data_IF_648024295227
#
_entry.id   IF_648024295227
#
_cell.length_a   1.000
_cell.length_b   1.000
_cell.length_c   1.000
_cell.angle_alpha   90.00
_cell.angle_beta   90.00
_cell.angle_gamma   90.00
#
_symmetry.space_group_name_H-M   'P 1'
#
loop_
_entity.id
_entity.type
_entity.pdbx_description
1 polymer ?
#
# COMPACT_ATOMS: atom_id res chain seq x y z
N UNK A 1 -10.61 14.14 17.87
CA UNK A 1 -9.26 13.91 17.41
C UNK A 1 -9.28 12.56 18.99
N UNK A 2 -9.62 11.50 18.14
CA UNK A 2 -8.98 10.47 19.45
C UNK A 2 -7.50 10.52 19.46
N UNK A 3 -7.18 10.13 21.12
CA UNK A 3 -6.03 9.93 21.63
C UNK A 3 -5.63 9.04 21.10
N UNK A 4 -4.74 9.14 20.35
CA UNK A 4 -3.32 8.19 19.81
C UNK A 4 -3.01 7.70 21.19
N UNK A 5 -2.86 6.53 21.57
CA UNK A 5 -2.33 5.87 22.38
C UNK A 5 -1.26 5.76 22.05
N UNK A 6 -0.38 6.02 23.13
CA UNK A 6 1.58 5.83 22.88
C UNK A 6 2.06 4.50 22.62
N UNK A 7 2.83 4.55 21.41
CA UNK A 7 3.25 3.68 21.08
C UNK A 7 4.19 2.97 22.38
N UNK A 8 3.98 1.30 22.89
CA UNK A 8 4.82 1.20 23.79
C UNK A 8 6.07 0.38 23.39
N UNK A 9 7.14 1.33 23.81
CA UNK A 9 8.28 -0.27 23.73
C UNK A 9 8.45 -1.41 24.88
N UNK A 10 8.73 -2.04 24.51
CA UNK A 10 8.81 -2.97 25.45
C UNK A 10 10.29 -3.47 25.78
N UNK A 11 10.59 -4.40 26.72
CA UNK A 11 11.96 -4.06 27.06
C UNK A 11 13.54 -4.48 26.65
N UNK A 12 12.77 -5.17 25.33
CA UNK A 12 13.99 -5.78 23.70
C UNK A 12 13.90 -4.64 22.69
N UNK A 13 13.08 -3.69 23.02
CA UNK A 13 13.30 -2.68 21.83
C UNK A 13 12.44 -3.05 20.90
N UNK A 14 11.40 -4.04 21.00
CA UNK A 14 10.13 -3.99 20.05
C UNK A 14 9.13 -3.30 20.12
N UNK A 15 8.45 -2.89 18.74
CA UNK A 15 7.77 -1.82 18.62
C UNK A 15 6.38 -2.65 18.75
N UNK A 16 4.98 -2.52 19.68
CA UNK A 16 3.87 -3.21 19.53
C UNK A 16 2.49 -2.43 18.75
N UNK A 17 2.15 -2.87 17.83
CA UNK A 17 0.86 -1.95 17.43
C UNK A 17 -0.59 -2.62 18.21
N UNK A 18 -1.24 -1.82 18.83
CA UNK A 18 -2.90 -1.91 18.40
C UNK A 18 -3.38 -1.21 17.64
N UNK A 19 -3.74 -2.28 16.73
CA UNK A 19 -4.73 -2.46 15.48
C UNK A 19 -5.79 -2.49 15.55
N UNK A 20 -6.82 -2.12 15.13
CA UNK A 20 -8.87 -1.63 15.21
C UNK A 20 -9.28 -2.23 13.79
N UNK A 21 -10.22 -2.73 13.95
CA UNK A 21 -11.09 -2.29 12.87
C UNK A 21 -10.94 -1.39 11.99
N UNK A 22 -10.77 -1.92 10.16
CA UNK A 22 -10.19 -0.67 9.41
C UNK A 22 -9.08 -0.02 9.56
N UNK A 23 -8.73 1.38 9.46
CA UNK A 23 -8.11 1.69 9.13
C UNK A 23 -6.96 1.80 10.25
N UNK A 24 -5.24 1.50 10.40
CA UNK A 24 -4.65 1.79 11.16
C UNK A 24 -3.30 2.61 10.19
N UNK A 25 -2.81 4.13 11.07
CA UNK A 25 -1.40 4.33 10.54
C UNK A 25 -0.68 3.48 11.75
N UNK A 26 0.79 3.17 10.71
CA UNK A 26 1.69 2.30 11.26
C UNK A 26 2.79 3.06 10.46
N UNK A 27 3.79 2.80 11.44
CA UNK A 27 5.52 2.73 10.94
C UNK A 27 6.03 1.80 10.77
N UNK A 28 7.29 1.44 9.50
CA UNK A 28 7.87 0.58 9.78
C UNK A 28 9.21 0.64 10.14
N UNK A 29 9.46 0.11 11.59
CA UNK A 29 10.22 -0.01 12.58
C UNK A 29 11.93 -0.38 12.25
N UNK A 30 12.58 -1.36 11.19
CA UNK A 30 13.22 -1.55 10.95
C UNK A 30 13.96 -0.69 9.54
N UNK A 31 15.51 -0.70 9.35
CA UNK A 31 16.26 0.16 8.51
C UNK A 31 16.05 -0.45 6.92
N UNK A 32 16.35 -1.91 6.81
CA UNK A 32 15.95 -2.82 5.84
C UNK A 32 14.38 -3.04 5.63
N UNK A 33 14.09 -3.21 4.17
CA UNK A 33 13.18 -3.11 3.65
C UNK A 33 12.74 -4.91 3.87
N UNK A 34 11.52 -5.33 3.70
CA UNK A 34 11.18 -6.70 4.01
C UNK A 34 9.74 -7.00 3.31
N UNK A 35 9.46 -8.14 2.02
CA UNK A 35 8.07 -8.57 1.86
C UNK A 35 6.86 -8.37 2.86
N UNK A 36 5.75 -7.72 2.40
CA UNK A 36 4.83 -7.85 3.30
C UNK A 36 4.16 -8.85 4.04
N UNK A 37 3.70 -10.08 3.13
CA UNK A 37 3.83 -11.50 3.95
C UNK A 37 4.97 -12.03 5.00
N UNK A 38 5.98 -11.43 4.87
CA UNK A 38 6.76 -11.58 5.81
C UNK A 38 7.13 -10.96 7.22
N UNK A 39 6.64 -9.60 6.83
CA UNK A 39 6.80 -8.36 7.89
C UNK A 39 5.91 -8.88 8.54
N UNK A 40 4.52 -9.44 7.96
CA UNK A 40 3.04 -8.96 8.97
C UNK A 40 3.34 -10.54 9.58
N UNK A 41 3.81 -11.74 9.03
CA UNK A 41 3.91 -13.05 9.65
C UNK A 41 2.12 -13.53 9.74
N UNK A 42 1.71 -13.85 11.27
CA UNK A 42 0.55 -14.86 11.28
C UNK A 42 -0.55 -13.59 11.61
N UNK A 43 -0.55 -12.17 11.65
CA UNK A 43 -1.51 -11.50 11.02
C UNK A 43 -1.63 -11.04 10.03
N UNK A 44 -1.22 -11.43 9.03
CA UNK A 44 -1.58 -11.16 7.17
C UNK A 44 -3.03 -11.52 6.62
N UNK A 45 -3.67 -12.89 7.51
CA UNK A 45 -5.22 -13.25 7.40
C UNK A 45 -5.90 -11.66 7.69
N UNK A 46 -5.81 -11.12 8.47
CA UNK A 46 -6.52 -9.77 9.14
C UNK A 46 -6.15 -8.87 8.34
N UNK A 47 -5.79 -8.68 7.39
CA UNK A 47 -4.98 -7.37 6.74
C UNK A 47 -6.00 -7.48 4.99
N UNK A 48 -6.83 -6.02 5.26
CA UNK A 48 -6.95 -6.49 3.68
C UNK A 48 -6.53 -5.74 3.08
N UNK A 49 -5.62 -4.41 3.38
CA UNK A 49 -5.14 -4.24 2.19
C UNK A 49 -3.69 -3.13 3.06
N UNK A 50 -3.06 -2.59 2.55
CA UNK A 50 -1.82 -1.53 2.68
C UNK A 50 -1.56 -0.76 1.81
N UNK A 51 -1.59 0.88 2.11
CA UNK A 51 -1.56 2.09 1.53
C UNK A 51 0.00 2.74 2.20
N UNK A 52 0.88 3.25 1.36
CA UNK A 52 2.11 3.91 1.48
C UNK A 52 2.00 5.05 0.23
N UNK A 53 2.82 6.08 -0.02
CA UNK A 53 2.93 7.29 -0.36
C UNK A 53 2.69 6.74 -2.04
N UNK A 54 1.22 6.49 -2.84
CA UNK A 54 0.95 6.63 -3.88
C UNK A 54 1.07 5.12 -4.64
N UNK A 55 1.14 4.17 -3.59
CA UNK A 55 0.97 2.53 -3.68
C UNK A 55 0.60 2.43 -2.77
N UNK A 56 -0.36 0.90 -3.35
CA UNK A 56 -0.91 -0.02 -2.58
C UNK A 56 -0.79 -1.44 -2.63
N UNK A 57 -0.95 -2.09 -1.67
CA UNK A 57 -1.60 -3.66 -1.74
C UNK A 57 -2.61 -4.23 -1.75
N UNK A 58 -3.55 -4.97 -2.17
CA UNK A 58 -4.89 -5.88 -1.90
C UNK A 58 -4.50 -6.95 -1.25
N UNK A 59 -4.56 -7.49 -0.01
CA UNK A 59 -4.80 -9.00 0.33
C UNK A 59 -5.92 -10.09 -0.12
N UNK A 60 -5.35 -10.43 -1.72
CA UNK A 60 -6.47 -11.15 -2.51
C UNK A 60 -6.85 -12.66 -2.22
N UNK A 61 -5.21 -13.07 -1.59
CA UNK A 61 -5.02 -14.60 -1.04
C UNK A 61 -4.16 -14.71 -2.25
N UNK A 62 -3.86 -16.17 -2.21
CA UNK A 62 -3.28 -16.94 -3.82
C UNK A 62 -3.98 -16.72 -5.00
N UNK A 63 -5.06 -16.86 -5.21
CA UNK A 63 -6.20 -16.92 -5.91
C UNK A 63 -5.77 -16.11 -7.32
N UNK A 64 -5.50 -14.35 -6.36
CA UNK A 64 -5.46 -13.33 -7.54
C UNK A 64 -4.29 -12.97 -7.22
N UNK A 65 -3.28 -12.86 -6.09
CA UNK A 65 -2.66 -12.02 -5.89
C UNK A 65 -1.08 -12.45 -5.99
N UNK A 66 -0.90 -13.38 -6.85
CA UNK A 66 0.41 -13.97 -6.82
C UNK A 66 1.09 -15.07 -5.80
N UNK A 67 2.46 -15.34 -5.84
CA UNK A 67 2.67 -16.18 -5.18
C UNK A 67 2.58 -16.09 -3.74
N UNK A 68 2.77 -14.66 -3.15
CA UNK A 68 2.55 -14.03 -2.22
C UNK A 68 1.33 -13.93 -1.65
N UNK A 69 0.07 -13.59 -2.39
CA UNK A 69 -0.89 -13.58 -1.97
C UNK A 69 -1.42 -12.26 -1.73
N UNK A 70 -0.71 -10.90 -2.70
CA UNK A 70 -1.13 -9.14 -2.25
C UNK A 70 -1.07 -9.30 -4.34
N UNK A 71 -1.62 -7.75 -4.51
CA UNK A 71 -2.03 -7.68 -5.94
C UNK A 71 -1.82 -6.11 -5.82
N UNK A 72 -1.17 -5.44 -6.26
CA UNK A 72 -0.94 -3.71 -6.93
C UNK A 72 0.58 -3.23 -6.73
N UNK A 73 0.92 -2.52 -6.24
CA UNK A 73 2.53 -1.83 -6.36
C UNK A 73 2.71 -1.69 -5.43
N UNK A 74 2.58 -1.90 -4.10
CA UNK A 74 3.24 -2.03 -3.11
C UNK A 74 3.38 -3.52 -2.35
N UNK A 75 4.45 -3.71 -2.51
CA UNK A 75 5.23 -5.25 -2.57
C UNK A 75 5.97 -5.23 -0.80
N UNK A 76 6.37 -4.51 -0.34
CA UNK A 76 7.67 -3.98 0.40
C UNK A 76 7.34 -3.14 1.75
N UNK A 77 7.26 -3.18 2.63
CA UNK A 77 7.66 -2.80 3.81
C UNK A 77 9.23 -1.73 3.29
N UNK A 78 9.21 -0.29 3.93
CA UNK A 78 10.49 0.18 3.42
C UNK A 78 10.74 0.73 4.93
N UNK A 79 12.40 1.33 5.15
CA UNK A 79 12.72 2.19 6.90
C UNK A 79 12.06 2.91 6.31
N UNK A 80 11.77 3.73 7.23
CA UNK A 80 11.31 4.76 7.64
C UNK A 80 9.94 5.54 7.25
N UNK A 81 9.23 4.52 6.62
CA UNK A 81 7.88 5.02 5.62
C UNK A 81 7.23 4.57 6.87
N UNK A 82 6.04 5.19 6.49
CA UNK A 82 4.43 5.25 7.65
C UNK A 82 3.56 4.62 6.02
N UNK A 83 2.38 3.49 6.79
CA UNK A 83 1.66 3.03 6.13
C UNK A 83 0.21 3.37 6.54
N UNK A 84 -0.49 2.44 5.79
CA UNK A 84 -2.34 2.87 6.19
C UNK A 84 -2.32 1.09 6.40
N UNK A 85 -2.61 -0.09 7.23
CA UNK A 85 -2.92 -0.57 7.42
C UNK A 85 -4.62 -0.82 7.36
N UNK A 86 -5.46 -1.67 6.67
CA UNK A 86 -6.89 -1.55 6.89
C UNK A 86 -6.81 -3.16 7.42
N UNK A 87 -7.08 -3.11 8.56
CA UNK A 87 -7.62 -4.28 9.13
C UNK A 87 -9.08 -5.13 8.96
N UNK A 88 -9.36 -6.52 8.65
CA UNK A 88 -10.93 -7.04 8.69
C UNK A 88 -11.06 -7.34 10.49
N UNK A 89 -10.47 -7.55 11.28
CA UNK A 89 -10.51 -8.15 12.35
C UNK A 89 -11.28 -7.32 13.28
N UNK A 90 -12.80 -7.64 13.56
CA UNK A 90 -13.46 -6.56 14.82
C UNK A 90 -13.11 -6.78 15.92
N UNK A 91 -12.54 -7.19 16.58
CA UNK A 91 -12.16 -7.58 17.92
C UNK A 91 -10.87 -6.92 18.17
N UNK A 92 -10.29 -6.51 16.86
CA UNK A 92 -8.79 -5.93 17.17
C UNK A 92 -7.63 -7.06 17.60
N UNK A 93 -6.39 -6.35 17.32
CA UNK A 93 -4.99 -7.23 17.80
C UNK A 93 -3.80 -6.34 18.15
N UNK A 94 -3.42 -7.13 18.98
CA UNK A 94 -1.82 -6.38 19.48
C UNK A 94 -0.89 -7.19 18.23
N UNK A 95 0.11 -6.36 17.26
CA UNK A 95 0.72 -7.11 16.31
C UNK A 95 2.25 -6.23 16.81
N UNK A 96 3.21 -7.02 16.52
CA UNK A 96 4.77 -6.48 16.44
C UNK A 96 5.16 -7.01 14.97
N UNK A 97 5.82 -6.43 14.22
CA UNK A 97 6.26 -6.47 12.65
C UNK A 97 7.57 -7.72 13.19
N UNK A 98 7.75 -8.75 11.89
CA UNK A 98 8.72 -9.79 12.14
C UNK A 98 9.89 -9.24 12.26
N UNK A 99 10.80 -9.53 12.78
CA UNK A 99 12.12 -9.33 13.00
C UNK A 99 12.97 -9.33 11.60
N UNK A 100 13.70 -8.41 10.83
CA UNK A 100 14.19 -9.29 9.87
C UNK A 100 15.29 -10.08 10.08
N UNK A 101 15.53 -11.20 9.45
CA UNK A 101 16.04 -12.38 9.19
C UNK A 101 17.69 -11.81 9.21
N UNK A 102 19.04 -11.99 10.10
CA UNK A 102 20.12 -11.54 10.10
C UNK A 102 20.57 -11.75 8.31
N UNK A 103 21.38 -11.29 7.78
CA UNK A 103 21.69 -11.76 6.05
C UNK A 103 20.72 -11.61 5.24
N UNK A 104 20.11 -11.27 5.20
CA UNK A 104 18.89 -10.93 4.16
C UNK A 104 19.06 -10.07 2.94
N UNK A 105 19.52 -9.97 2.03
CA UNK A 105 19.97 -9.14 1.14
C UNK A 105 18.99 -8.10 0.79
N UNK A 106 19.24 -6.69 0.42
CA UNK A 106 18.57 -5.29 0.70
C UNK A 106 17.33 -5.55 -0.31
N UNK A 107 16.20 -6.02 -0.30
CA UNK A 107 15.01 -6.05 -1.64
C UNK A 107 14.81 -4.42 -1.66
N UNK A 108 14.90 -3.91 -2.69
CA UNK A 108 14.21 -2.69 -3.13
C UNK A 108 12.60 -2.97 -3.77
N UNK A 109 12.09 -1.99 -3.11
CA UNK A 109 10.81 -2.03 -4.11
C UNK A 109 10.77 -1.65 -5.37
N UNK A 110 10.19 -2.45 -6.28
CA UNK A 110 10.22 -1.78 -7.53
C UNK A 110 9.92 -0.58 -7.77
N UNK A 111 10.79 0.34 -8.29
CA UNK A 111 10.51 1.41 -8.65
C UNK A 111 9.19 1.60 -9.70
N UNK A 112 8.19 2.18 -9.29
CA UNK A 112 6.83 2.66 -10.58
C UNK A 112 7.41 3.34 -11.86
N UNK A 113 6.80 2.30 -13.06
CA UNK A 113 6.93 3.44 -14.27
C UNK A 113 6.93 4.99 -14.01
N UNK A 114 7.57 5.63 -14.43
CA UNK A 114 7.12 7.25 -14.82
C UNK A 114 6.31 7.50 -15.70
N UNK A 115 4.89 7.87 -15.00
CA UNK A 115 4.38 8.56 -16.34
C UNK A 115 4.91 9.37 -17.26
N UNK A 116 4.52 10.12 -18.42
CA UNK A 116 4.61 10.91 -19.22
C UNK A 116 3.98 12.43 -18.43
N UNK A 117 4.67 13.46 -17.86
CA UNK A 117 4.52 14.53 -17.41
C UNK A 117 2.86 15.60 -18.01
N UNK A 118 2.58 14.97 -19.15
CA UNK A 118 1.13 15.17 -19.56
C UNK A 118 -0.30 14.64 -18.55
N UNK A 119 0.21 13.50 -18.13
CA UNK A 119 -0.66 12.57 -17.00
C UNK A 119 -0.17 12.66 -15.49
N UNK A 120 0.64 13.54 -15.60
CA UNK A 120 0.91 13.72 -13.71
C UNK A 120 0.11 14.14 -12.92
N UNK A 121 0.28 13.99 -11.76
CA UNK A 121 -0.86 14.51 -10.51
C UNK A 121 -0.19 15.24 -9.35
N UNK A 122 -0.29 15.60 -8.58
CA UNK A 122 0.14 16.21 -7.72
C UNK A 122 -0.13 14.89 -6.25
N UNK A 123 0.60 14.57 -5.50
CA UNK A 123 0.70 14.30 -4.02
C UNK A 123 0.16 14.42 -3.17
N UNK A 124 -0.83 14.44 -2.42
CA UNK A 124 -1.20 14.98 -1.07
C UNK A 124 -1.23 13.70 -0.17
N UNK A 125 -1.93 14.37 1.15
CA UNK A 125 -2.12 13.15 2.60
C UNK A 125 -3.59 12.77 2.43
N UNK A 126 -4.54 13.40 1.02
CA UNK A 126 -6.08 12.55 0.90
C UNK A 126 -5.77 11.64 -0.18
N UNK A 127 -5.25 10.36 0.12
CA UNK A 127 -5.31 9.81 -1.29
C UNK A 127 -6.54 8.64 -0.72
N UNK A 128 -6.81 7.67 -2.07
CA UNK A 128 -7.79 6.14 -2.32
C UNK A 128 -7.14 5.43 -3.40
N UNK A 129 -7.54 4.77 -3.52
CA UNK A 129 -6.60 3.74 -4.64
C UNK A 129 -7.92 2.85 -5.24
N UNK A 130 -8.07 2.56 -6.43
CA UNK A 130 -9.34 1.99 -7.07
C UNK A 130 -8.01 0.88 -7.52
N UNK A 131 -8.32 -0.75 -7.06
CA UNK A 131 -7.55 -1.85 -7.48
C UNK A 131 -8.52 -2.32 -9.58
N UNK A 132 -8.25 -1.96 -10.36
CA UNK A 132 -8.84 -2.34 -11.44
C UNK A 132 -8.56 -3.65 -12.03
N UNK A 133 -9.36 -4.53 -11.79
CA UNK A 133 -9.44 -5.76 -11.98
C UNK A 133 -9.34 -6.16 -14.19
N UNK A 134 -9.73 -5.55 -14.24
CA UNK A 134 -9.66 -5.58 -15.96
C UNK A 134 -9.98 -3.90 -16.60
N UNK A 135 -9.41 -3.81 -17.77
CA UNK A 135 -10.00 -2.88 -18.52
C UNK A 135 -9.57 -3.35 -20.16
N UNK A 136 -10.39 -2.58 -21.14
CA UNK A 136 -10.13 -2.58 -22.50
C UNK A 136 -10.74 -1.00 -22.95
N UNK A 137 -9.89 -1.05 -24.43
CA UNK A 137 -10.20 -0.09 -24.44
C UNK A 137 -10.35 -0.67 -26.63
N UNK A 138 -11.57 -0.34 -27.21
CA UNK A 138 -11.77 -0.72 -28.30
C UNK A 138 -11.84 -2.30 -28.44
N UNK A 139 -12.81 -2.79 -27.36
CA UNK A 139 -12.76 -4.27 -27.38
C UNK A 139 -11.50 -5.38 -26.71
N UNK A 140 -10.19 -4.58 -26.78
CA UNK A 140 -9.06 -5.13 -27.11
C UNK A 140 -8.52 -4.92 -25.24
N UNK A 141 -7.63 -5.45 -24.68
CA UNK A 141 -7.40 -5.92 -23.11
C UNK A 141 -6.27 -5.04 -23.38
N UNK A 142 -5.88 -3.99 -22.71
CA UNK A 142 -4.72 -3.25 -22.05
C UNK A 142 -3.78 -3.87 -21.71
N UNK A 143 -2.47 -3.54 -22.69
CA UNK A 143 -1.32 -4.00 -22.30
C UNK A 143 -0.27 -3.50 -21.39
N UNK A 144 1.24 -3.86 -21.02
CA UNK A 144 1.80 -2.94 -19.86
C UNK A 144 2.18 -1.50 -20.81
N UNK A 145 2.21 -1.02 -21.82
CA UNK A 145 2.60 0.41 -22.09
C UNK A 145 1.03 1.14 -22.03
N UNK A 146 -0.27 0.72 -21.98
CA UNK A 146 -0.99 1.27 -21.50
C UNK A 146 -1.28 2.06 -20.37
N UNK A 147 -2.28 3.33 -20.30
CA UNK A 147 -1.90 3.95 -18.91
C UNK A 147 -3.56 4.40 -18.59
N UNK A 148 -3.43 4.30 -17.55
CA UNK A 148 -5.04 4.11 -16.73
C UNK A 148 -4.81 5.75 -16.05
N UNK A 149 -5.63 6.34 -16.24
CA UNK A 149 -5.92 7.77 -15.94
C UNK A 149 -7.07 7.87 -14.93
N UNK A 150 -6.58 8.62 -13.65
CA UNK A 150 -8.04 8.88 -12.63
C UNK A 150 -8.37 10.51 -13.22
N UNK A 151 -9.29 10.42 -13.30
CA UNK A 151 -9.79 12.21 -13.02
C UNK A 151 -11.10 12.84 -12.26
N UNK A 152 -11.06 13.72 -11.72
CA UNK A 152 -11.72 14.35 -10.83
C UNK A 152 -12.49 15.78 -11.70
N UNK A 153 -13.38 15.27 -12.47
CA UNK A 153 -14.21 16.25 -13.55
C UNK A 153 -12.93 16.56 -14.43
N UNK A 154 -12.20 17.60 -14.68
CA UNK A 154 -11.05 17.96 -15.62
C UNK A 154 -10.06 17.63 -14.84
N UNK A 155 -9.13 17.06 -13.73
CA UNK A 155 -8.13 17.65 -13.03
C UNK A 155 -8.19 16.01 -12.88
N UNK A 156 -6.09 15.29 -13.32
CA UNK A 156 -5.33 14.40 -13.32
C UNK A 156 -5.59 14.23 -11.90
N UNK A 157 -6.17 13.10 -11.34
CA UNK A 157 -5.89 12.53 -9.84
C UNK A 157 -5.13 11.03 -9.84
N UNK A 158 -5.04 10.89 -10.98
CA UNK A 158 -3.73 9.52 -10.64
C UNK A 158 -3.76 9.40 -12.26
N UNK A 159 -2.75 8.66 -11.83
CA UNK A 159 -2.24 8.10 -13.52
C UNK A 159 -1.37 6.40 -13.05
N UNK A 160 -1.58 5.63 -13.88
CA UNK A 160 -0.91 4.23 -13.48
C UNK A 160 -0.62 3.18 -14.86
N UNK A 161 1.31 2.75 -15.37
CA UNK A 161 1.13 2.00 -16.27
C UNK A 161 0.15 0.35 -15.97
N UNK A 162 -0.90 0.18 -16.70
CA UNK A 162 -1.17 -1.21 -16.31
C UNK A 162 -0.44 -2.50 -16.44
N UNK A 163 -0.37 -3.04 -15.26
CA UNK A 163 0.77 -3.82 -14.49
C UNK A 163 -0.32 -5.18 -14.25
N UNK A 164 -1.47 -5.59 -15.09
CA UNK A 164 -2.54 -6.49 -14.96
C UNK A 164 -3.60 -6.50 -14.27
N UNK A 165 -4.03 -7.90 -14.03
CA UNK A 165 -4.89 -7.68 -12.97
C UNK A 165 -4.86 -7.29 -11.78
N UNK A 166 -5.77 -6.16 -11.21
CA UNK A 166 -5.45 -5.41 -9.77
C UNK A 166 -4.75 -4.37 -9.99
N UNK A 167 -4.34 -3.99 -10.80
CA UNK A 167 -3.42 -2.74 -11.31
C UNK A 167 -4.22 -1.75 -9.97
N UNK A 168 -3.56 -1.12 -8.80
CA UNK A 168 -3.88 0.25 -8.34
C UNK A 168 -3.75 1.44 -9.05
N UNK A 169 -4.92 2.20 -8.88
CA UNK A 169 -4.51 3.64 -9.37
C UNK A 169 -5.01 4.34 -8.32
N UNK A 170 -3.74 5.50 -7.82
CA UNK A 170 -4.35 6.66 -6.79
C UNK A 170 -5.42 7.53 -7.32
N UNK A 171 -6.06 7.69 -6.52
CA UNK A 171 -6.87 9.22 -6.48
C UNK A 171 -6.78 9.88 -5.52
N UNK A 172 -5.94 11.03 -5.49
CA UNK A 172 -5.13 12.18 -5.14
C UNK A 172 -6.57 13.09 -4.75
N UNK A 173 -6.76 13.41 -3.39
CA UNK A 173 -7.21 14.15 -2.93
C UNK A 173 -6.57 16.14 -3.36
N UNK A 174 -7.60 16.85 -3.07
CA UNK A 174 -6.83 18.42 -2.70
C UNK A 174 -6.59 18.33 -1.13
N UNK A 175 -5.06 17.99 -0.89
CA UNK A 175 -4.35 18.41 0.11
C UNK A 175 -5.07 19.48 0.53
N UNK A 176 -5.30 19.93 1.93
CA UNK A 176 -5.30 21.13 2.83
C UNK A 176 -4.83 22.04 2.63
N UNK A 177 -3.93 22.26 1.67
CA UNK A 177 -2.80 23.67 1.51
C UNK A 177 -3.34 24.21 0.15
N UNK A 178 -4.68 24.29 -0.04
CA UNK A 178 -5.60 25.04 -1.21
C UNK A 178 -6.61 25.88 -0.85
N UNK A 179 -6.61 26.57 0.18
CA UNK A 179 -7.29 27.69 0.71
C UNK A 179 -6.86 28.79 1.14
#
# INVERSE_FOLDING_TARGET
LGDSEPVSYDSDGEVTYSIDFGNNLISYPFQSSQALGDALGDVVANVYAIAGQGMAALNTGTELGGEDGWAGSLTMFEGGNGYWLVSTNEEGYNFNFNGVADGLTRFEQSSLRTVPEAFSYHQSDQQAFFFVQSATINDKRLEEDDIIIAYNGDVIVGSRYWNGELTDIPAIGIGSEGG
#
